data_IF_067704776589
#
_entry.id   IF_067704776589
#
_cell.length_a   1.000
_cell.length_b   1.000
_cell.length_c   1.000
_cell.angle_alpha   90.00
_cell.angle_beta   90.00
_cell.angle_gamma   90.00
#
_symmetry.space_group_name_H-M   'P 1'
#
loop_
_entity.id
_entity.type
_entity.pdbx_description
1 polymer ?
#
# COMPACT_ATOMS: atom_id res chain seq x y z
N UNK A 1 -12.11 9.66 1.92
CA UNK A 1 -11.06 9.87 2.85
C UNK A 1 -9.88 9.45 2.49
N UNK A 2 -9.00 9.16 1.10
CA UNK A 2 -8.28 8.96 0.50
C UNK A 2 -7.67 9.94 0.07
N UNK A 3 -5.95 10.51 -0.31
CA UNK A 3 -5.75 11.06 -1.60
C UNK A 3 -4.64 10.49 -1.64
N UNK A 4 -4.44 9.88 -2.90
CA UNK A 4 -3.06 9.42 -3.27
C UNK A 4 -2.13 9.85 -4.42
N UNK A 5 -0.61 10.36 -4.28
CA UNK A 5 -0.33 10.59 -5.07
C UNK A 5 0.77 9.79 -6.01
N UNK A 6 0.90 9.94 -7.48
CA UNK A 6 1.02 8.46 -8.18
C UNK A 6 2.49 9.21 -8.87
N UNK A 7 3.61 8.48 -9.10
CA UNK A 7 4.40 8.63 -9.97
C UNK A 7 4.62 7.77 -11.60
N UNK A 8 4.37 8.39 -12.38
CA UNK A 8 3.85 7.82 -13.80
C UNK A 8 5.18 7.17 -14.34
N UNK A 9 6.67 8.13 -13.62
CA UNK A 9 7.95 7.41 -13.88
C UNK A 9 8.08 5.65 -13.49
N UNK A 10 7.65 6.09 -12.06
CA UNK A 10 8.24 4.47 -10.91
C UNK A 10 6.59 3.53 -11.29
N UNK A 11 5.44 4.20 -11.87
CA UNK A 11 4.47 3.75 -12.23
C UNK A 11 4.18 2.95 -10.87
N UNK A 12 4.24 3.64 -9.77
CA UNK A 12 3.92 3.04 -8.28
C UNK A 12 3.16 4.90 -7.03
N UNK A 13 2.51 3.99 -6.41
CA UNK A 13 2.36 5.55 -5.52
C UNK A 13 3.68 5.69 -4.98
N UNK A 14 3.69 7.74 -4.63
CA UNK A 14 4.87 8.18 -3.90
C UNK A 14 4.16 7.78 -2.50
N UNK A 15 2.86 8.64 -2.21
CA UNK A 15 2.22 8.33 -0.69
C UNK A 15 0.91 8.48 -0.83
N UNK A 16 0.04 7.85 -0.17
CA UNK A 16 -1.18 8.26 0.76
C UNK A 16 -1.39 8.99 1.92
N UNK A 17 -2.77 9.89 1.81
CA UNK A 17 -2.94 10.53 3.20
C UNK A 17 -4.35 9.69 3.32
N UNK A 18 -4.62 8.90 4.02
CA UNK A 18 -6.13 8.60 4.51
C UNK A 18 -6.37 9.47 6.19
N UNK A 19 -7.57 9.33 5.85
CA UNK A 19 -8.70 9.71 7.29
C UNK A 19 -8.88 8.91 7.77
N UNK A 20 -8.67 7.92 8.79
CA UNK A 20 -8.77 7.38 9.73
C UNK A 20 -9.70 7.04 10.35
N UNK A 21 -10.76 6.87 10.69
CA UNK A 21 -11.76 7.21 11.71
C UNK A 21 -12.44 6.01 12.64
N UNK A 22 -12.39 6.31 14.21
CA UNK A 22 -12.69 4.74 15.01
C UNK A 22 -13.59 4.01 14.20
N UNK A 23 -13.82 3.04 14.58
CA UNK A 23 -14.82 2.40 13.89
C UNK A 23 -15.53 1.43 15.79
N UNK A 24 -17.23 2.15 14.59
CA UNK A 24 -18.02 2.06 16.21
C UNK A 24 -18.70 0.50 16.03
N UNK A 25 -18.64 -0.02 14.73
CA UNK A 25 -18.91 -1.66 14.38
C UNK A 25 -18.79 -2.11 13.49
N UNK A 26 -18.16 -3.39 13.58
CA UNK A 26 -17.30 -3.92 12.69
C UNK A 26 -18.11 -4.80 12.08
N UNK A 27 -18.84 -4.94 12.12
CA UNK A 27 -19.86 -5.85 11.44
C UNK A 27 -19.94 -5.71 10.02
N UNK A 28 -20.44 -4.17 9.74
CA UNK A 28 -20.92 -3.97 8.44
C UNK A 28 -19.85 -3.36 7.90
N UNK A 29 -18.47 -3.74 7.88
CA UNK A 29 -16.62 -3.49 7.17
C UNK A 29 -16.77 -4.03 5.70
N UNK A 30 -16.61 -3.63 4.94
CA UNK A 30 -16.46 -4.43 3.70
C UNK A 30 -15.18 -5.35 4.08
N UNK A 31 -15.49 -6.34 3.17
CA UNK A 31 -14.47 -7.94 3.32
C UNK A 31 -13.84 -8.02 1.70
N UNK A 32 -12.21 -7.86 1.39
CA UNK A 32 -11.65 -8.55 0.83
C UNK A 32 -12.53 -9.47 -0.61
N UNK A 33 -13.21 -10.13 -0.37
CA UNK A 33 -13.75 -11.50 -1.02
C UNK A 33 -14.16 -11.22 -2.16
N UNK A 34 -13.22 -11.76 -3.37
CA UNK A 34 -12.98 -11.49 -4.61
C UNK A 34 -12.38 -10.48 -5.68
N UNK A 35 -12.38 -9.46 -4.46
CA UNK A 35 -11.92 -7.96 -5.22
C UNK A 35 -10.51 -7.89 -5.86
N UNK A 36 -10.92 -7.31 -6.77
CA UNK A 36 -9.50 -7.19 -7.92
C UNK A 36 -9.21 -5.64 -8.02
N UNK A 37 -7.69 -5.70 -7.88
CA UNK A 37 -7.18 -4.51 -8.13
C UNK A 37 -7.93 -3.94 -9.79
N UNK A 38 -8.00 -2.98 -9.98
CA UNK A 38 -8.74 -2.25 -11.04
C UNK A 38 -7.93 -0.60 -11.89
N UNK A 39 -7.62 -0.39 -12.89
CA UNK A 39 -7.57 0.83 -13.51
C UNK A 39 -8.08 2.10 -13.36
N UNK A 40 -6.90 2.79 -12.74
CA UNK A 40 -7.27 4.52 -12.17
C UNK A 40 -8.41 5.03 -13.61
N UNK A 41 -9.02 5.75 -13.65
CA UNK A 41 -9.29 6.83 -14.47
C UNK A 41 -8.39 7.79 -14.28
N UNK A 42 -8.14 8.22 -16.45
CA UNK A 42 -7.18 9.73 -16.02
C UNK A 42 -5.75 9.13 -16.16
N UNK A 43 -5.37 8.33 -16.21
CA UNK A 43 -4.29 7.47 -16.21
C UNK A 43 -3.77 6.90 -17.40
N UNK A 44 -2.98 7.33 -18.26
CA UNK A 44 -2.97 6.28 -19.34
C UNK A 44 -2.61 5.08 -19.25
N UNK A 45 -2.52 3.87 -19.70
CA UNK A 45 -2.43 2.05 -19.37
C UNK A 45 -0.95 2.43 -19.64
N UNK A 46 0.09 3.13 -20.29
CA UNK A 46 1.50 3.29 -20.05
C UNK A 46 1.96 3.49 -18.99
N UNK A 47 1.52 4.48 -18.50
CA UNK A 47 1.63 4.44 -17.15
C UNK A 47 1.09 3.76 -15.93
N UNK A 48 0.93 2.51 -16.28
CA UNK A 48 0.20 1.30 -14.95
C UNK A 48 1.31 0.62 -15.13
N UNK A 49 1.57 -0.11 -14.00
CA UNK A 49 2.37 -1.50 -13.96
C UNK A 49 1.38 -2.22 -14.94
N UNK A 50 2.15 -3.35 -16.34
CA UNK A 50 1.29 -3.78 -16.94
C UNK A 50 0.73 -5.74 -15.87
N UNK A 51 -0.05 -5.74 -16.46
CA UNK A 51 -0.59 -6.96 -15.95
C UNK A 51 0.11 -8.10 -16.06
N UNK A 52 0.27 -8.83 -14.56
CA UNK A 52 0.95 -9.72 -14.34
C UNK A 52 2.60 -9.12 -13.74
N UNK A 53 2.52 -7.51 -13.27
CA UNK A 53 4.19 -6.89 -13.35
C UNK A 53 4.78 -8.09 -12.01
N UNK A 54 3.68 -8.11 -11.21
CA UNK A 54 4.04 -8.70 -9.46
C UNK A 54 4.51 -9.83 -9.41
N UNK A 55 4.05 -10.64 -10.66
CA UNK A 55 4.36 -11.87 -10.43
C UNK A 55 5.34 -12.86 -11.27
N UNK A 56 5.65 -13.21 -10.01
CA UNK A 56 7.43 -14.45 -9.62
C UNK A 56 8.41 -13.59 -9.71
N UNK A 57 7.85 -12.40 -9.09
CA UNK A 57 8.97 -11.26 -8.85
C UNK A 57 9.66 -11.36 -6.93
N UNK A 58 8.66 -12.06 -6.68
CA UNK A 58 9.32 -12.42 -5.05
C UNK A 58 8.32 -10.82 -4.31
N UNK A 59 7.52 -9.80 -4.95
CA UNK A 59 7.41 -8.71 -4.18
C UNK A 59 5.54 -9.34 -4.20
N UNK A 60 4.88 -9.00 -3.40
CA UNK A 60 3.41 -8.58 -3.45
C UNK A 60 3.46 -6.96 -4.11
N UNK A 61 1.94 -7.00 -4.80
CA UNK A 61 1.52 -5.95 -4.47
C UNK A 61 0.71 -5.26 -3.07
N UNK A 62 1.49 -4.69 -3.20
CA UNK A 62 1.05 -3.88 -1.49
C UNK A 62 0.50 -2.34 -1.63
N UNK A 63 -0.41 -2.71 -0.93
CA UNK A 63 -1.32 -0.86 -0.62
C UNK A 63 -0.37 0.03 -0.16
N UNK A 64 -0.40 1.06 -0.49
CA UNK A 64 0.04 2.45 0.08
C UNK A 64 -0.92 2.66 1.20
N UNK A 65 -2.05 2.83 0.97
CA UNK A 65 -3.28 3.23 1.72
C UNK A 65 -4.13 1.62 1.54
N UNK A 66 -3.73 1.68 3.42
CA UNK A 66 -4.47 0.15 3.89
C UNK A 66 -6.11 -0.03 3.74
N UNK A 67 -6.32 -1.28 2.68
CA UNK A 67 -7.55 -1.05 2.75
C UNK A 67 -8.84 -1.35 4.17
N UNK A 68 -8.04 -1.72 5.19
CA UNK A 68 -8.93 -1.95 6.24
C UNK A 68 -8.83 -0.99 7.24
N UNK A 69 -8.23 0.24 6.97
CA UNK A 69 -8.40 1.08 7.34
C UNK A 69 -10.18 2.04 6.98
N UNK A 70 -10.45 2.04 6.18
CA UNK A 70 -12.23 2.07 5.49
C UNK A 70 -13.13 1.41 5.60
N UNK A 71 -14.14 1.63 6.40
CA UNK A 71 -15.34 1.26 6.53
C UNK A 71 -16.54 1.38 5.82
N UNK A 72 -16.63 2.35 4.84
CA UNK A 72 -17.42 2.19 3.76
C UNK A 72 -16.87 1.85 2.49
N UNK A 73 -17.79 1.15 1.57
CA UNK A 73 -17.73 0.43 0.77
C UNK A 73 -16.96 1.85 -0.49
N UNK A 74 -17.32 2.85 -0.36
CA UNK A 74 -16.44 3.25 -1.73
C UNK A 74 -15.18 3.14 -1.16
N UNK A 75 -14.44 3.84 0.10
CA UNK A 75 -12.77 4.21 0.33
C UNK A 75 -12.78 2.86 0.15
N UNK A 76 -13.16 1.92 0.70
CA UNK A 76 -12.42 0.98 0.89
C UNK A 76 -12.12 0.24 -0.94
N UNK A 77 -13.11 0.27 -1.63
CA UNK A 77 -12.98 -0.21 -3.11
C UNK A 77 -11.91 0.91 -4.10
N UNK A 78 -11.67 2.16 -3.59
CA UNK A 78 -10.87 3.35 -4.03
C UNK A 78 -9.06 2.90 -3.55
N UNK A 79 -9.04 1.76 -2.70
CA UNK A 79 -8.05 1.10 -2.20
C UNK A 79 -7.12 0.29 -3.22
N UNK A 80 -8.38 -0.25 -3.80
CA UNK A 80 -8.13 -1.71 -5.12
C UNK A 80 -7.48 -1.02 -5.93
N UNK A 81 -7.55 0.53 -6.38
CA UNK A 81 -6.69 1.36 -7.55
C UNK A 81 -5.60 1.26 -7.87
N UNK A 82 -4.90 0.31 -8.97
CA UNK A 82 -3.82 0.47 -9.46
C UNK A 82 -2.86 1.00 -8.83
N UNK A 83 -3.03 2.44 -8.60
CA UNK A 83 -2.33 3.56 -8.34
C UNK A 83 -1.85 3.57 -7.16
N UNK A 84 -2.63 2.81 -6.28
CA UNK A 84 -2.27 2.42 -4.69
C UNK A 84 -1.43 1.42 -4.33
N UNK A 85 -0.63 1.28 -5.14
CA UNK A 85 0.50 0.02 -4.70
C UNK A 85 1.58 0.53 -5.65
N UNK A 86 2.51 -0.36 -4.45
CA UNK A 86 4.06 -0.40 -4.92
C UNK A 86 4.75 -2.13 -4.44
N UNK A 87 5.35 -2.28 -4.82
CA UNK A 87 6.26 -3.52 -4.80
C UNK A 87 7.00 -3.84 -3.35
N UNK A 88 5.90 -4.55 -2.89
CA UNK A 88 6.39 -4.57 -1.25
C UNK A 88 7.06 -6.20 -1.16
N UNK A 89 8.50 -6.23 -0.29
CA UNK A 89 8.13 -7.74 0.23
C UNK A 89 7.35 -8.24 0.75
N UNK A 90 7.35 -9.79 0.44
CA UNK A 90 6.12 -10.26 0.93
C UNK A 90 5.99 -10.74 2.32
N UNK A 91 6.85 -10.79 2.74
CA UNK A 91 7.11 -10.99 4.72
C UNK A 91 6.50 -9.81 4.99
N UNK A 92 7.57 -8.44 4.52
CA UNK A 92 7.61 -7.27 4.93
C UNK A 92 5.90 -6.96 5.22
N UNK A 93 5.52 -7.29 4.14
CA UNK A 93 3.97 -6.45 3.60
C UNK A 93 3.18 -7.49 4.35
N UNK A 94 3.04 -8.95 4.69
CA UNK A 94 2.22 -9.59 5.37
C UNK A 94 2.56 -9.97 6.59
N UNK A 95 3.01 -9.29 7.46
CA UNK A 95 3.57 -9.54 8.76
C UNK A 95 3.71 -8.27 9.55
N UNK A 96 4.97 -7.65 9.26
CA UNK A 96 5.45 -6.07 10.39
C UNK A 96 4.24 -4.78 9.48
N UNK A 97 4.06 -5.22 8.44
CA UNK A 97 3.76 -3.48 7.71
C UNK A 97 2.04 -3.77 8.09
N UNK A 98 1.51 -5.06 7.87
CA UNK A 98 0.03 -5.31 8.69
C UNK A 98 0.37 -5.23 10.04
N UNK A 99 1.01 -5.62 10.58
CA UNK A 99 0.73 -5.51 11.93
C UNK A 99 0.90 -3.98 12.31
N UNK A 100 1.81 -2.87 11.60
CA UNK A 100 1.78 -1.61 11.59
C UNK A 100 0.59 -0.94 11.41
N UNK A 101 -0.33 -1.14 10.11
CA UNK A 101 -1.34 -0.96 9.72
C UNK A 101 -2.35 -1.55 11.30
N UNK A 102 -2.44 -2.45 11.61
CA UNK A 102 -3.68 -2.74 12.29
C UNK A 102 -3.80 -2.09 13.94
N UNK A 103 -2.24 -1.55 14.18
CA UNK A 103 -1.79 -0.73 15.15
C UNK A 103 -2.49 0.92 15.08
N UNK A 104 -2.25 1.29 14.14
CA UNK A 104 -3.01 2.97 13.83
C UNK A 104 -4.35 2.78 13.89
N UNK A 105 -4.76 1.77 13.37
CA UNK A 105 -6.18 1.98 13.08
C UNK A 105 -7.01 1.73 14.62
N UNK A 106 -6.20 0.80 15.84
CA UNK A 106 -6.46 0.47 16.94
C UNK A 106 -6.58 1.93 17.69
N UNK A 107 -5.34 2.11 17.43
CA UNK A 107 -5.33 3.88 17.94
C UNK A 107 -6.18 4.98 17.43
N UNK A 108 -6.65 4.86 16.55
CA UNK A 108 -8.08 5.77 16.55
C UNK A 108 -8.97 5.14 17.39
N UNK A 109 -9.42 3.88 17.53
CA UNK A 109 -10.50 2.89 18.57
C UNK A 109 -10.09 3.25 19.70
N UNK A 110 -9.07 3.05 19.93
CA UNK A 110 -8.52 3.55 21.74
C UNK A 110 -8.79 5.07 22.23
N UNK A 111 -8.50 5.90 20.99
CA UNK A 111 -8.69 7.61 21.04
C UNK A 111 -9.86 7.63 21.17
N UNK A 112 -10.66 7.37 20.63
CA UNK A 112 -12.30 7.63 19.57
C UNK A 112 -12.15 8.90 18.91
N UNK A 113 -11.03 9.03 17.97
CA UNK A 113 -10.06 10.51 17.66
C UNK A 113 -9.57 9.60 16.24
N UNK A 114 -10.18 10.89 15.27
CA UNK A 114 -9.38 10.32 13.80
C UNK A 114 -8.11 10.65 13.79
N UNK A 115 -7.43 9.68 12.85
CA UNK A 115 -5.81 9.74 12.49
C UNK A 115 -5.79 10.18 11.44
N UNK A 116 -4.91 11.17 11.00
CA UNK A 116 -4.48 11.38 9.84
C UNK A 116 -3.35 10.35 9.34
N UNK A 117 -3.25 9.21 8.50
CA UNK A 117 -2.29 8.32 8.45
C UNK A 117 -1.23 8.97 7.11
N UNK A 118 -0.07 9.05 6.80
CA UNK A 118 0.63 9.43 5.48
C UNK A 118 1.56 8.10 5.65
N UNK A 119 1.29 7.71 4.49
CA UNK A 119 2.28 6.51 4.35
C UNK A 119 3.04 6.60 2.83
N UNK A 120 4.45 6.32 2.73
CA UNK A 120 5.03 6.70 1.27
C UNK A 120 5.99 5.52 1.49
N UNK A 121 6.91 5.32 0.12
CA UNK A 121 7.43 4.75 -0.78
C UNK A 121 9.51 5.87 -0.22
N UNK A 122 10.45 4.95 0.37
CA UNK A 122 11.30 5.67 0.26
C UNK A 122 12.40 4.76 -0.56
N UNK A 123 12.74 5.59 -1.81
CA UNK A 123 13.76 4.59 -2.16
C UNK A 123 15.15 5.06 -1.91
N UNK A 124 15.76 3.91 -1.78
CA UNK A 124 17.16 4.09 -0.81
C UNK A 124 18.12 3.98 -2.26
N UNK A 125 19.14 4.39 -1.69
CA UNK A 125 20.24 3.71 -2.91
C UNK A 125 20.82 3.04 -3.08
N UNK A 126 21.09 2.21 -4.03
CA UNK A 126 21.25 0.37 -3.87
C UNK A 126 22.81 0.36 -3.28
N UNK A 127 23.86 1.07 -3.47
CA UNK A 127 24.48 0.84 -2.13
C UNK A 127 24.54 1.02 -0.66
N UNK A 128 23.69 1.33 -0.37
CA UNK A 128 23.08 0.99 0.99
C UNK A 128 22.45 0.13 1.22
N UNK A 129 22.00 -0.95 0.19
CA UNK A 129 21.02 -1.97 0.69
C UNK A 129 22.17 -2.85 0.49
N UNK A 130 23.50 -3.16 -0.24
CA UNK A 130 24.65 -3.88 -0.56
C UNK A 130 25.19 -3.76 0.79
N UNK A 131 25.32 -3.07 1.60
CA UNK A 131 26.03 -2.84 2.97
C UNK A 131 25.44 -3.68 4.05
N UNK A 132 24.63 -4.47 4.38
CA UNK A 132 23.79 -5.15 5.09
C UNK A 132 23.78 -6.74 5.08
N UNK A 133 24.69 -7.53 5.42
CA UNK A 133 24.74 -8.83 5.07
C UNK A 133 24.67 -9.38 3.68
N UNK A 134 25.97 -10.37 3.71
CA UNK A 134 26.31 -11.05 2.80
C UNK A 134 25.32 -12.29 2.73
N UNK A 135 24.08 -12.60 1.96
CA UNK A 135 22.95 -13.64 2.34
C UNK A 135 21.73 -13.72 2.18
N UNK A 136 21.62 -12.22 2.42
CA UNK A 136 20.10 -11.38 2.59
C UNK A 136 19.65 -11.30 0.93
N UNK A 137 19.18 -11.82 -0.07
CA UNK A 137 18.70 -12.11 -1.09
C UNK A 137 17.37 -10.96 -1.28
N UNK A 138 16.46 -10.54 -0.20
CA UNK A 138 15.20 -10.11 -0.10
C UNK A 138 16.01 -8.30 0.09
N UNK A 139 16.73 -8.08 -0.38
CA UNK A 139 16.59 -6.77 -0.58
C UNK A 139 16.32 -6.26 -1.56
N UNK A 140 15.31 -5.21 -1.49
CA UNK A 140 14.71 -4.90 -2.94
C UNK A 140 16.07 -3.91 -3.77
N UNK A 141 17.07 -3.99 -4.66
CA UNK A 141 17.42 -3.98 -5.83
C UNK A 141 16.40 -2.70 -6.70
N UNK A 142 15.67 -2.32 -6.42
CA UNK A 142 15.31 -1.37 -7.04
C UNK A 142 16.57 0.18 -7.76
N UNK A 143 17.01 -0.43 -8.71
CA UNK A 143 17.57 0.44 -10.21
C UNK A 143 16.63 1.98 -10.06
N UNK A 144 16.89 2.84 -9.43
CA UNK A 144 16.30 4.27 -10.17
C UNK A 144 17.26 3.98 -11.73
N UNK A 145 16.15 4.60 -12.46
CA UNK A 145 16.69 4.85 -13.61
C UNK A 145 17.48 5.96 -13.88
#
# INVERSE_FOLDING_TARGET
>A
NLLLAYDKRTKCALYSVERIVPRDNLDNSPRRDGRKFYKPQGIAEHHLPKEGFYRKTGFDKGHCAAAANHTNESDYNDTFCMSNTFPQNASMNREAWAGLENLVRKQADILQREVISVTGAIWLPSKIVTAEKPGNRDLLQFQSP
#
